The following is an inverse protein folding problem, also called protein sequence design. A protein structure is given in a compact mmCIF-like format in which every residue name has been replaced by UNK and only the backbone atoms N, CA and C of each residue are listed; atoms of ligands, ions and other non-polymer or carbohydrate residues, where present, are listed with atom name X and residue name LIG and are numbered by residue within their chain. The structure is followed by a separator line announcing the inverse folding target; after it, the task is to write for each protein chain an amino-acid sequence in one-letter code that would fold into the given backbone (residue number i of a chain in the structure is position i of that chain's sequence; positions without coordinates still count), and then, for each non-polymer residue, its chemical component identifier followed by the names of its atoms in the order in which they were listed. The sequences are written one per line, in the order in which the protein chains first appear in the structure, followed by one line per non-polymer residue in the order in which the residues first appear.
data_IF_069336723004
#
_entry.id   IF_069336723004
#
_cell.length_a   1.000
_cell.length_b   1.000
_cell.length_c   1.000
_cell.angle_alpha   90.00
_cell.angle_beta   90.00
_cell.angle_gamma   90.00
#
_symmetry.space_group_name_H-M   'P 1'
#
loop_
_entity.id
_entity.type
_entity.pdbx_description
1 polymer ?
#
# COMPACT_ATOMS: atom_id res chain seq x y z
N UNK A 1 70.92 11.09 -11.10
CA UNK A 1 70.67 9.73 -10.97
C UNK A 1 69.42 9.73 -9.92
N UNK A 2 68.64 8.77 -10.66
CA UNK A 2 67.48 7.67 -10.44
C UNK A 2 66.69 8.17 -9.37
N UNK A 3 65.47 7.63 -9.72
CA UNK A 3 64.41 7.57 -10.16
C UNK A 3 62.96 7.62 -10.53
N UNK A 4 62.32 7.66 -11.34
CA UNK A 4 60.87 8.20 -11.47
C UNK A 4 60.32 6.47 -11.43
N UNK A 5 59.10 6.22 -10.57
CA UNK A 5 58.83 5.09 -10.39
C UNK A 5 57.81 4.27 -11.50
N UNK A 6 57.98 3.10 -11.72
CA UNK A 6 57.50 2.51 -13.07
C UNK A 6 55.55 2.31 -12.66
N UNK A 7 55.14 1.99 -13.91
CA UNK A 7 53.87 1.81 -13.69
C UNK A 7 53.52 0.39 -13.46
N UNK A 8 52.75 0.19 -12.28
CA UNK A 8 52.76 -1.77 -11.71
C UNK A 8 51.59 -1.82 -13.15
N UNK A 9 52.09 -2.79 -14.14
CA UNK A 9 51.59 -4.15 -15.40
C UNK A 9 50.20 -4.47 -14.56
N UNK A 10 49.25 -4.26 -14.38
CA UNK A 10 48.18 -5.32 -13.72
C UNK A 10 47.92 -6.58 -14.90
N UNK A 11 48.16 -7.59 -14.25
CA UNK A 11 47.49 -8.88 -15.52
C UNK A 11 47.08 -9.28 -14.94
N UNK A 12 45.57 -9.58 -15.90
CA UNK A 12 43.96 -9.61 -15.84
C UNK A 12 44.14 -11.27 -15.68
N UNK A 13 43.52 -12.60 -14.97
CA UNK A 13 43.62 -13.42 -14.96
C UNK A 13 41.83 -13.71 -15.04
N UNK A 14 41.89 -14.41 -15.99
CA UNK A 14 40.22 -14.88 -16.34
C UNK A 14 40.18 -15.77 -15.20
N UNK A 15 38.43 -15.33 -14.85
CA UNK A 15 37.73 -15.97 -13.92
C UNK A 15 36.99 -17.23 -14.41
N UNK A 16 37.11 -17.98 -14.31
CA UNK A 16 36.16 -19.10 -14.12
C UNK A 16 35.29 -19.34 -13.81
N UNK A 17 34.00 -19.30 -14.65
CA UNK A 17 32.32 -19.23 -13.67
C UNK A 17 32.45 -20.87 -13.53
N UNK A 18 31.58 -20.97 -12.37
CA UNK A 18 31.52 -22.54 -12.27
C UNK A 18 30.23 -22.89 -12.77
N UNK A 19 30.02 -24.43 -13.68
CA UNK A 19 28.58 -24.73 -14.45
C UNK A 19 27.52 -24.47 -13.51
N UNK A 20 26.27 -24.00 -13.85
CA UNK A 20 25.01 -24.46 -13.05
C UNK A 20 24.70 -25.92 -12.85
N UNK A 21 24.27 -26.37 -11.97
CA UNK A 21 24.03 -27.22 -11.68
C UNK A 21 22.80 -27.85 -12.04
N UNK A 22 22.43 -29.11 -12.56
CA UNK A 22 20.77 -29.42 -13.29
C UNK A 22 20.09 -29.83 -12.28
N UNK A 23 18.74 -28.76 -12.74
CA UNK A 23 17.83 -29.32 -11.41
C UNK A 23 16.93 -30.16 -11.65
N UNK A 24 16.43 -31.42 -10.30
CA UNK A 24 15.84 -32.50 -10.35
C UNK A 24 14.11 -31.61 -10.66
N UNK A 25 13.38 -32.76 -11.52
CA UNK A 25 12.33 -32.92 -12.29
C UNK A 25 11.08 -32.56 -11.05
N UNK A 26 10.43 -31.37 -11.03
CA UNK A 26 9.15 -31.44 -9.98
C UNK A 26 8.34 -32.15 -10.06
N UNK A 27 7.95 -32.98 -8.36
CA UNK A 27 7.16 -34.15 -8.45
C UNK A 27 5.65 -33.14 -8.71
N UNK A 28 4.78 -34.20 -9.57
CA UNK A 28 3.16 -34.19 -9.16
C UNK A 28 2.24 -33.70 -8.20
N UNK A 29 1.69 -32.92 -7.92
CA UNK A 29 0.98 -32.67 -6.76
C UNK A 29 -0.19 -34.25 -7.25
N UNK A 30 -0.86 -34.84 -5.74
CA UNK A 30 -1.98 -35.73 -5.54
C UNK A 30 -3.09 -35.48 -6.04
N UNK A 31 -3.86 -36.05 -6.59
CA UNK A 31 -5.20 -36.41 -7.50
C UNK A 31 -5.88 -36.56 -6.09
N UNK A 32 -7.12 -36.28 -5.80
CA UNK A 32 -8.01 -37.03 -4.76
C UNK A 32 -8.81 -38.06 -5.65
N UNK A 33 -9.33 -38.81 -4.60
CA UNK A 33 -10.59 -40.32 -4.94
C UNK A 33 -11.80 -39.86 -5.98
N UNK A 34 -11.86 -38.57 -6.70
CA UNK A 34 -13.06 -38.19 -7.74
C UNK A 34 -12.90 -37.71 -8.39
N UNK A 35 -11.22 -37.58 -9.14
CA UNK A 35 -10.50 -37.15 -10.11
C UNK A 35 -11.03 -35.86 -10.54
N UNK A 36 -11.60 -35.25 -10.04
CA UNK A 36 -12.22 -33.73 -10.09
C UNK A 36 -10.93 -32.57 -9.18
N UNK A 37 -10.44 -31.71 -10.47
CA UNK A 37 -9.70 -30.48 -9.98
C UNK A 37 -10.38 -30.09 -8.92
N UNK A 38 -9.64 -29.60 -7.80
CA UNK A 38 -10.25 -28.81 -6.67
C UNK A 38 -10.70 -27.44 -7.27
N UNK A 39 -11.53 -26.73 -7.93
CA UNK A 39 -11.13 -25.31 -8.65
C UNK A 39 -12.61 -24.98 -8.76
N UNK A 40 -13.86 -25.46 -8.46
CA UNK A 40 -15.32 -24.84 -9.03
C UNK A 40 -16.16 -24.84 -7.97
N UNK A 41 -15.51 -23.43 -6.62
CA UNK A 41 -16.84 -23.31 -5.43
C UNK A 41 -16.45 -21.34 -5.40
N UNK A 42 -16.87 -20.43 -6.00
CA UNK A 42 -16.81 -19.36 -5.74
C UNK A 42 -17.46 -18.91 -4.33
N UNK A 43 -16.18 -19.03 -3.52
CA UNK A 43 -16.12 -18.27 -2.04
C UNK A 43 -14.62 -17.69 -2.97
N UNK A 44 -14.57 -16.56 -2.29
CA UNK A 44 -13.70 -15.29 -2.44
C UNK A 44 -12.38 -15.82 -1.05
N UNK A 45 -11.47 -17.23 -2.42
CA UNK A 45 -10.56 -17.53 -1.85
C UNK A 45 -9.03 -17.35 -2.72
N UNK A 46 -8.60 -16.58 -2.36
CA UNK A 46 -7.28 -15.76 -3.23
C UNK A 46 -6.24 -17.01 -3.02
N UNK A 47 -5.87 -18.04 -3.36
CA UNK A 47 -4.66 -19.12 -2.99
C UNK A 47 -3.75 -18.41 -2.71
N UNK A 48 -2.61 -18.89 -1.92
CA UNK A 48 -1.46 -18.19 -1.10
C UNK A 48 -0.31 -17.62 -2.19
N UNK A 49 -0.59 -16.72 -3.35
CA UNK A 49 0.25 -16.35 -4.63
C UNK A 49 -0.05 -14.70 -4.05
N UNK A 50 1.09 -14.24 -3.22
CA UNK A 50 1.30 -12.84 -3.38
C UNK A 50 0.22 -11.68 -3.77
N UNK A 51 -0.71 -11.33 -3.04
CA UNK A 51 -1.40 -10.10 -3.49
C UNK A 51 -0.82 -9.32 -2.34
N UNK A 52 0.17 -7.99 -3.08
CA UNK A 52 0.13 -6.92 -2.21
C UNK A 52 -0.87 -6.03 -2.40
N UNK A 53 -2.09 -6.09 -1.78
CA UNK A 53 -2.51 -5.39 -2.58
C UNK A 53 -2.40 -3.60 -1.65
N UNK A 54 -2.41 -2.72 -2.54
CA UNK A 54 -1.67 -1.37 -1.93
C UNK A 54 -2.62 -0.83 -0.79
N UNK A 55 -2.36 -0.19 0.36
CA UNK A 55 -3.34 0.40 1.69
C UNK A 55 -4.40 0.96 0.86
N UNK A 56 -5.65 0.80 1.53
CA UNK A 56 -7.20 1.03 1.41
C UNK A 56 -7.08 1.78 2.65
N UNK A 57 -7.15 3.88 2.21
CA UNK A 57 -7.74 4.38 2.88
C UNK A 57 -9.12 5.16 2.44
N UNK A 58 -9.66 5.66 3.99
CA UNK A 58 -10.97 6.43 3.18
C UNK A 58 -12.22 6.89 4.04
N UNK A 59 -12.16 7.47 4.74
CA UNK A 59 -13.84 7.37 5.92
C UNK A 59 -14.49 6.31 5.63
N UNK A 60 -15.59 6.15 6.40
CA UNK A 60 -16.79 4.97 6.50
C UNK A 60 -17.60 6.03 6.12
N UNK A 61 -18.63 5.55 5.09
CA UNK A 61 -19.54 5.75 4.68
C UNK A 61 -20.64 6.76 5.82
N UNK A 62 -21.47 7.93 5.64
CA UNK A 62 -22.08 8.13 6.53
C UNK A 62 -23.57 7.53 6.97
N UNK A 63 -23.52 7.35 7.71
CA UNK A 63 -24.69 5.99 8.48
C UNK A 63 -24.39 4.51 8.50
N UNK A 64 -22.73 4.29 8.46
CA UNK A 64 -22.61 2.83 8.18
C UNK A 64 -22.05 2.72 9.68
N UNK A 65 -21.96 1.53 10.63
CA UNK A 65 -20.92 1.74 11.89
C UNK A 65 -20.04 2.31 11.82
N UNK A 66 -19.39 3.03 12.83
CA UNK A 66 -18.15 3.07 12.95
C UNK A 66 -17.84 2.34 13.48
N UNK A 67 -16.33 2.23 13.32
CA UNK A 67 -15.44 1.23 14.21
C UNK A 67 -15.27 1.61 15.51
N UNK A 68 -15.75 0.31 16.07
CA UNK A 68 -15.50 0.61 17.97
C UNK A 68 -14.28 0.81 18.61
N UNK A 69 -12.86 -0.21 17.91
CA UNK A 69 -11.74 -0.24 18.41
C UNK A 69 -10.40 0.29 17.30
N UNK A 70 -9.35 0.75 17.73
CA UNK A 70 -8.59 0.72 16.66
C UNK A 70 -8.46 -0.61 15.86
N UNK A 71 -8.48 -1.49 15.91
CA UNK A 71 -8.37 -2.77 15.28
C UNK A 71 -9.59 -2.79 14.18
N UNK A 72 -10.58 -2.19 14.79
CA UNK A 72 -11.47 -2.13 13.60
C UNK A 72 -11.37 -0.69 12.14
N UNK A 73 -10.40 0.12 12.48
CA UNK A 73 -9.84 1.40 11.87
C UNK A 73 -9.56 0.58 10.38
N UNK A 74 -8.84 -0.43 10.03
CA UNK A 74 -8.07 -1.21 9.04
C UNK A 74 -7.02 -0.44 8.80
N UNK A 75 -6.92 -0.16 6.87
CA UNK A 75 -5.74 0.86 6.96
C UNK A 75 -5.88 2.06 7.23
N UNK A 76 -6.84 2.90 7.84
CA UNK A 76 -6.92 3.87 8.46
C UNK A 76 -6.03 4.06 9.63
N UNK A 77 -5.93 2.82 10.06
CA UNK A 77 -5.17 2.80 11.71
C UNK A 77 -3.40 3.35 11.47
N UNK A 78 -3.08 2.84 10.44
CA UNK A 78 -1.53 3.07 10.18
C UNK A 78 -1.70 5.10 9.73
N UNK A 79 -2.44 5.38 9.49
CA UNK A 79 -2.87 7.16 9.65
C UNK A 79 -3.18 7.28 11.10
N UNK A 80 -4.23 6.94 11.93
CA UNK A 80 -3.96 7.24 13.48
C UNK A 80 -2.62 7.21 14.10
N UNK A 81 -1.91 5.84 13.82
CA UNK A 81 -0.75 5.45 14.33
C UNK A 81 0.52 7.32 14.22
N UNK A 82 0.12 7.66 13.46
CA UNK A 82 1.09 8.98 13.17
C UNK A 82 0.62 10.37 13.73
N UNK A 83 -0.23 10.19 14.73
CA UNK A 83 -0.76 11.18 15.55
C UNK A 83 -0.65 10.24 16.89
N UNK A 84 -0.47 9.81 17.14
CA UNK A 84 -0.29 9.06 18.66
C UNK A 84 0.74 9.02 19.09
N UNK A 85 0.67 9.74 20.51
CA UNK A 85 2.22 11.07 21.07
C UNK A 85 3.26 9.51 21.41
N UNK A 86 3.13 8.05 21.36
CA UNK A 86 3.99 7.12 21.98
C UNK A 86 4.63 5.85 20.86
N UNK A 87 4.05 5.98 19.71
CA UNK A 87 3.88 5.19 18.37
C UNK A 87 5.24 5.93 17.93
N UNK A 88 6.43 4.95 17.39
CA UNK A 88 7.63 6.06 16.54
C UNK A 88 7.13 5.83 15.46
N UNK A 89 6.50 4.73 14.53
CA UNK A 89 6.16 4.73 13.31
C UNK A 89 5.33 3.86 12.82
N UNK A 90 4.54 3.75 12.28
CA UNK A 90 3.45 2.44 11.54
C UNK A 90 4.80 1.37 10.85
N UNK A 91 4.60 -0.25 11.61
CA UNK A 91 5.60 -0.84 11.59
C UNK A 91 5.60 -1.19 9.82
N UNK A 92 4.63 -0.55 9.17
CA UNK A 92 4.56 -1.47 7.85
C UNK A 92 4.18 -0.35 7.02
N UNK A 93 5.97 -0.19 6.21
CA UNK A 93 6.35 0.15 4.81
C UNK A 93 4.88 0.28 3.95
N UNK A 94 3.77 0.48 3.45
CA UNK A 94 3.58 0.54 2.48
C UNK A 94 3.02 1.83 1.54
N UNK A 95 3.86 1.96 0.72
CA UNK A 95 3.44 3.76 0.16
C UNK A 95 3.03 3.08 -1.11
N UNK A 96 2.63 1.91 -1.72
CA UNK A 96 1.02 2.38 -2.24
C UNK A 96 -0.08 2.14 -1.73
N UNK A 97 -0.69 3.15 -2.18
CA UNK A 97 -2.37 3.35 -1.61
C UNK A 97 -3.40 3.16 -2.68
N UNK A 98 -5.04 3.40 -2.04
CA UNK A 98 -6.05 3.38 -2.59
C UNK A 98 -7.51 4.09 -1.81
N UNK A 99 -7.65 5.15 -2.30
CA UNK A 99 -9.26 5.26 -1.49
C UNK A 99 -10.04 4.00 -1.63
N UNK A 100 -11.04 4.09 -0.79
CA UNK A 100 -12.03 3.26 -0.70
C UNK A 100 -13.18 3.53 -1.75
N UNK A 101 -13.47 4.82 -1.68
CA UNK A 101 -14.34 4.79 -2.96
C UNK A 101 -14.15 4.28 -4.64
N UNK A 102 -12.63 4.97 -4.44
CA UNK A 102 -11.93 4.23 -6.22
C UNK A 102 -11.83 2.75 -6.04
N UNK A 103 -11.97 2.08 -5.05
CA UNK A 103 -11.95 0.57 -4.80
C UNK A 103 -13.41 0.17 -5.12
N UNK A 104 -14.36 1.08 -4.52
CA UNK A 104 -15.52 0.50 -5.12
C UNK A 104 -16.28 1.22 -6.24
N UNK A 105 -15.96 1.91 -6.97
CA UNK A 105 -15.98 1.98 -7.92
C UNK A 105 -15.61 1.47 -8.83
N UNK A 106 -14.12 0.72 -8.69
CA UNK A 106 -13.95 -0.23 -9.30
C UNK A 106 -14.41 -1.88 -9.40
N UNK A 107 -14.61 -2.04 -8.56
CA UNK A 107 -15.69 -3.35 -8.33
C UNK A 107 -17.03 -3.08 -8.93
N UNK A 108 -17.87 -1.87 -8.94
CA UNK A 108 -18.60 -2.08 -9.64
C UNK A 108 -18.53 -2.02 -11.14
N UNK A 109 -17.13 -1.30 -11.61
CA UNK A 109 -16.76 -1.43 -13.28
C UNK A 109 -16.63 -2.76 -13.43
N UNK A 110 -16.06 -3.51 -12.85
CA UNK A 110 -15.21 -4.80 -12.76
C UNK A 110 -16.74 -6.28 -12.74
N UNK A 111 -17.87 -5.73 -12.83
CA UNK A 111 -19.56 -6.39 -13.03
C UNK A 111 -19.89 -6.46 -14.44
N UNK A 112 -19.30 -5.21 -15.15
CA UNK A 112 -19.90 -5.11 -16.16
C UNK A 112 -18.60 -5.16 -17.13
N UNK A 113 -17.14 -5.38 -16.97
CA UNK A 113 -16.00 -5.55 -17.70
C UNK A 113 -16.40 -6.52 -18.50
N UNK A 114 -15.40 -6.24 -19.83
CA UNK A 114 -15.35 -7.44 -20.98
C UNK A 114 -14.55 -8.54 -20.68
N UNK A 115 -15.36 -9.82 -21.32
CA UNK A 115 -14.09 -10.92 -20.83
C UNK A 115 -12.79 -10.85 -21.57
N UNK A 116 -12.17 -11.02 -20.44
CA UNK A 116 -10.64 -11.06 -21.12
C UNK A 116 -10.25 -12.04 -22.50
N UNK A 117 -9.55 -11.42 -23.47
CA UNK A 117 -9.02 -12.58 -24.06
C UNK A 117 -8.51 -14.12 -23.54
N UNK A 118 -9.10 -15.36 -24.69
CA UNK A 118 -8.53 -16.47 -24.04
C UNK A 118 -9.43 -17.17 -22.51
N UNK A 119 -10.31 -16.17 -21.95
CA UNK A 119 -10.81 -16.41 -20.46
C UNK A 119 -9.93 -16.34 -19.23
N UNK A 120 -9.17 -15.49 -19.39
CA UNK A 120 -8.22 -15.19 -18.55
C UNK A 120 -8.92 -15.07 -17.21
N UNK A 121 -8.51 -15.08 -15.76
CA UNK A 121 -9.14 -14.66 -14.64
C UNK A 121 -8.60 -13.16 -14.68
N UNK A 122 -9.30 -12.00 -14.53
CA UNK A 122 -8.78 -10.99 -13.74
C UNK A 122 -8.32 -10.77 -12.63
N UNK A 123 -7.00 -10.16 -12.75
CA UNK A 123 -6.42 -9.25 -11.37
C UNK A 123 -6.34 -8.20 -11.74
N UNK A 124 -7.41 -7.07 -11.30
CA UNK A 124 -7.46 -5.66 -11.36
C UNK A 124 -6.32 -5.10 -10.44
N UNK A 125 -5.65 -4.48 -10.67
CA UNK A 125 -4.94 -3.74 -9.86
C UNK A 125 -5.58 -2.46 -9.55
N UNK A 126 -5.97 -1.86 -8.67
CA UNK A 126 -6.28 -0.67 -7.92
C UNK A 126 -5.51 0.19 -6.83
N UNK A 127 -4.32 0.95 -7.33
CA UNK A 127 -3.51 1.27 -7.07
C UNK A 127 -3.33 2.84 -7.35
N UNK A 128 -3.68 4.40 -6.78
CA UNK A 128 -3.22 5.22 -7.20
C UNK A 128 -2.23 6.41 -5.87
N UNK A 129 -1.29 6.53 -6.62
CA UNK A 129 -0.22 7.22 -6.01
C UNK A 129 0.50 6.24 -5.47
N UNK A 130 1.75 7.13 -4.66
CA UNK A 130 2.82 6.88 -4.21
C UNK A 130 2.76 7.73 -2.67
N UNK A 131 2.67 7.51 -1.29
CA UNK A 131 3.33 8.03 -0.06
C UNK A 131 4.02 7.25 0.77
N UNK A 132 5.04 7.73 1.64
CA UNK A 132 5.45 7.64 2.73
C UNK A 132 5.11 8.19 3.74
N UNK A 133 5.17 7.81 4.94
CA UNK A 133 5.20 8.59 6.47
C UNK A 133 5.69 9.43 6.25
N UNK A 134 7.10 9.82 5.56
CA UNK A 134 7.36 10.98 5.44
C UNK A 134 6.21 11.90 5.13
N UNK A 135 6.26 11.62 3.46
CA UNK A 135 5.17 12.89 2.74
C UNK A 135 4.56 12.86 3.12
N UNK A 136 3.72 12.18 3.94
CA UNK A 136 2.72 12.58 4.75
C UNK A 136 2.39 13.62 5.79
N UNK A 137 3.73 12.97 6.57
CA UNK A 137 4.04 14.23 7.57
C UNK A 137 3.77 15.65 7.22
N UNK A 138 4.86 15.59 6.76
CA UNK A 138 5.43 16.92 5.40
C UNK A 138 4.25 17.49 5.19
N UNK A 139 3.41 16.81 4.52
CA UNK A 139 2.16 17.27 3.98
C UNK A 139 1.33 17.66 5.26
N UNK A 140 1.24 17.34 6.41
CA UNK A 140 0.18 17.70 7.54
C UNK A 140 0.84 18.69 8.28
N UNK A 141 2.04 18.97 7.78
CA UNK A 141 2.68 20.02 8.58
C UNK A 141 2.72 21.43 8.15
N UNK A 142 2.19 21.38 6.50
CA UNK A 142 1.66 22.68 5.50
C UNK A 142 0.96 23.67 6.39
N UNK A 143 1.28 24.53 6.25
CA UNK A 143 0.31 25.69 7.10
C UNK A 143 -1.10 26.11 6.12
N UNK A 144 -1.12 25.52 5.10
CA UNK A 144 -2.35 25.70 4.54
C UNK A 144 -2.81 24.27 4.66
N UNK A 145 -2.82 23.29 4.92
CA UNK A 145 -2.85 22.19 5.37
C UNK A 145 -3.39 22.49 6.59
N UNK A 146 -2.63 22.22 7.22
CA UNK A 146 -3.23 22.91 9.15
C UNK A 146 -4.51 23.83 9.00
N UNK A 147 -4.49 24.67 8.50
CA UNK A 147 -5.32 25.66 8.20
C UNK A 147 -6.84 25.12 7.88
N UNK A 148 -6.60 23.97 7.33
CA UNK A 148 -7.98 23.11 6.99
C UNK A 148 -8.50 22.25 8.00
N UNK A 149 -7.52 22.25 9.68
CA UNK A 149 -7.91 21.39 10.24
C UNK A 149 -8.80 21.94 11.22
N UNK A 150 -8.75 23.94 10.74
CA UNK A 150 -9.52 24.36 11.71
C UNK A 150 -9.14 24.65 13.26
N UNK A 151 -9.37 24.11 14.55
CA UNK A 151 -9.59 24.27 15.55
C UNK A 151 -8.53 23.07 16.16
N UNK A 152 -8.55 22.36 15.19
CA UNK A 152 -7.63 21.01 15.52
C UNK A 152 -6.15 21.02 14.92
N UNK A 153 -5.67 21.55 14.17
CA UNK A 153 -4.66 22.24 13.11
C UNK A 153 -3.37 22.07 14.38
N UNK A 154 -3.68 22.77 15.61
CA UNK A 154 -2.37 22.84 16.92
C UNK A 154 -2.72 21.50 17.68
N UNK A 155 -3.61 20.66 17.62
CA UNK A 155 -3.45 19.49 18.31
C UNK A 155 -2.52 18.42 17.81
N UNK A 156 -3.33 18.20 15.65
CA UNK A 156 -2.59 17.42 15.11
C UNK A 156 -1.21 17.40 14.60
N UNK A 157 -0.92 18.43 14.48
CA UNK A 157 0.75 18.89 14.47
C UNK A 157 1.76 18.65 15.71
N UNK A 158 1.07 18.74 17.08
CA UNK A 158 1.82 18.50 17.96
C UNK A 158 2.04 17.02 18.57
N UNK A 159 1.08 16.07 17.85
CA UNK A 159 0.98 14.91 18.01
C UNK A 159 1.25 14.34 16.88
N UNK A 160 2.31 14.61 15.52
CA UNK A 160 2.56 14.03 14.53
C UNK A 160 3.89 13.51 14.86
N UNK A 161 4.27 12.22 14.44
CA UNK A 161 5.49 11.59 14.82
C UNK A 161 6.81 12.72 13.96
N UNK A 162 7.86 11.80 14.65
CA UNK A 162 9.12 12.98 14.44
C UNK A 162 9.55 12.25 12.98
N UNK A 163 9.95 13.05 12.37
CA UNK A 163 10.52 12.36 10.90
C UNK A 163 11.76 11.42 11.20
N UNK A 164 12.45 12.33 11.92
CA UNK A 164 13.95 11.86 12.07
C UNK A 164 13.98 10.52 12.56
N UNK A 165 12.81 10.40 12.93
CA UNK A 165 12.79 8.74 13.40
C UNK A 165 12.08 7.86 12.59
N UNK A 166 12.06 8.29 11.51
CA UNK A 166 11.59 7.33 10.25
C UNK A 166 12.08 6.61 9.80
N UNK A 167 12.10 5.29 9.44
CA UNK A 167 12.97 4.21 9.33
C UNK A 167 13.17 4.21 7.31
N UNK A 168 14.05 3.54 6.73
CA UNK A 168 13.70 3.16 5.05
C UNK A 168 12.41 3.20 4.28
N UNK A 169 11.66 3.44 3.98
CA UNK A 169 11.06 3.26 3.39
C UNK A 169 10.93 2.95 1.76
N UNK A 170 10.41 2.24 0.85
CA UNK A 170 10.96 1.62 -0.14
C UNK A 170 9.34 2.12 -1.34
N UNK A 171 9.51 2.89 -1.81
CA UNK A 171 8.27 3.35 -3.05
C UNK A 171 8.58 2.24 -3.90
N UNK A 172 7.61 1.80 -4.49
CA UNK A 172 7.56 1.22 -6.30
C UNK A 172 6.22 1.38 -6.75
N UNK A 173 6.12 1.79 -8.15
CA UNK A 173 4.99 2.16 -8.86
C UNK A 173 4.69 0.23 -8.97
N UNK A 174 3.09 0.14 -9.28
CA UNK A 174 2.30 -0.23 -9.47
C UNK A 174 1.59 -0.10 -10.96
N UNK A 175 1.78 -1.51 -11.94
CA UNK A 175 1.51 -1.52 -13.31
C UNK A 175 -0.23 -1.53 -13.61
N UNK A 176 -0.75 -0.26 -13.30
CA UNK A 176 -2.28 -0.19 -13.40
C UNK A 176 -3.09 -0.26 -14.89
N UNK A 177 -1.86 -0.41 -16.46
CA UNK A 177 -2.43 -0.61 -17.76
C UNK A 177 -3.42 -2.01 -17.97
N UNK A 178 -3.35 -2.72 -16.87
CA UNK A 178 -4.88 -3.71 -17.19
C UNK A 178 -5.91 -2.90 -16.83
N UNK A 179 -5.95 -2.57 -15.58
CA UNK A 179 -7.22 -1.49 -14.73
C UNK A 179 -7.87 -0.64 -15.87
N UNK A 180 -6.71 0.19 -16.75
CA UNK A 180 -6.94 1.64 -18.00
C UNK A 180 -7.83 0.77 -18.76
N UNK A 181 -6.95 -0.28 -19.13
CA UNK A 181 -7.55 -1.18 -20.38
C UNK A 181 -9.50 -1.54 -20.03
N UNK A 182 -9.92 -2.12 -19.37
CA UNK A 182 -10.75 -3.08 -18.76
C UNK A 182 -11.80 -2.14 -17.90
N UNK A 183 -11.50 -1.34 -17.38
CA UNK A 183 -12.27 -0.64 -16.60
C UNK A 183 -12.55 0.69 -17.06
N UNK A 184 -11.39 1.45 -17.65
CA UNK A 184 -11.30 3.05 -17.71
C UNK A 184 -11.11 4.10 -17.11
N UNK A 185 -10.43 3.36 -16.13
CA UNK A 185 -9.94 3.97 -14.76
C UNK A 185 -8.46 4.46 -15.03
N UNK A 186 -8.56 5.85 -15.13
CA UNK A 186 -6.98 6.51 -15.59
C UNK A 186 -6.62 6.92 -14.23
N UNK A 187 -5.42 7.75 -14.41
CA UNK A 187 -4.70 8.69 -13.10
C UNK A 187 -5.62 9.65 -12.57
N UNK A 188 -6.13 10.50 -13.42
CA UNK A 188 -6.74 11.32 -13.09
C UNK A 188 -8.53 10.88 -12.41
N UNK A 189 -8.65 9.95 -12.77
CA UNK A 189 -10.03 9.26 -11.78
C UNK A 189 -10.05 8.55 -10.76
N UNK A 190 -9.28 9.14 -9.74
CA UNK A 190 -8.83 8.30 -8.57
C UNK A 190 -8.60 9.44 -7.38
N UNK A 191 -8.94 9.46 -6.65
CA UNK A 191 -8.80 10.39 -5.24
C UNK A 191 -7.03 10.77 -5.07
N UNK A 192 -6.53 11.92 -5.42
CA UNK A 192 -5.41 12.08 -4.73
C UNK A 192 -4.51 11.47 -3.46
N UNK A 193 -3.50 11.03 -2.73
CA UNK A 193 -3.41 10.98 -1.75
C UNK A 193 -3.31 11.93 -0.22
N UNK A 194 -2.84 13.49 -1.03
CA UNK A 194 -3.19 14.29 -0.08
C UNK A 194 -4.51 14.35 0.45
N UNK A 195 -5.38 14.55 -0.54
CA UNK A 195 -7.12 14.81 -0.59
C UNK A 195 -7.40 13.44 0.47
N UNK A 196 -7.20 12.19 0.21
CA UNK A 196 -7.06 11.26 1.45
C UNK A 196 -7.16 11.90 2.82
N UNK A 197 -5.42 12.31 3.03
CA UNK A 197 -4.96 12.80 4.42
C UNK A 197 -5.83 13.84 4.69
N UNK A 198 -6.63 14.67 3.99
CA UNK A 198 -7.31 15.88 4.53
C UNK A 198 -8.86 15.43 4.90
N UNK A 199 -9.19 14.39 4.06
CA UNK A 199 -10.28 13.45 4.42
C UNK A 199 -10.75 12.84 5.51
N UNK A 200 -8.98 12.27 5.96
CA UNK A 200 -9.25 10.92 6.68
C UNK A 200 -8.74 11.12 8.28
N UNK A 201 -7.75 12.49 8.29
CA UNK A 201 -7.11 12.73 9.63
C UNK A 201 -8.23 13.56 10.91
N UNK A 202 -9.22 14.35 10.11
CA UNK A 202 -9.77 15.36 11.00
C UNK A 202 -11.40 14.21 11.16
N UNK A 203 -11.53 12.86 10.82
CA UNK A 203 -12.67 11.81 11.25
C UNK A 203 -11.90 11.43 12.33
N UNK A 204 -10.72 10.93 12.25
CA UNK A 204 -9.81 9.79 13.21
C UNK A 204 -9.83 10.49 14.54
N UNK A 205 -9.87 12.10 14.16
CA UNK A 205 -9.17 12.84 15.63
C UNK A 205 -10.66 12.86 16.38
N UNK A 206 -12.22 12.74 15.55
CA UNK A 206 -13.30 12.65 16.09
C UNK A 206 -13.46 11.25 16.69
N UNK A 207 -13.27 10.55 16.24
CA UNK A 207 -13.99 9.14 16.45
C UNK A 207 -12.70 8.85 17.50
N UNK A 208 -11.42 9.10 18.05
CA UNK A 208 -10.55 9.16 18.58
C UNK A 208 -11.50 9.95 20.61
N UNK A 209 -11.74 11.10 19.76
CA UNK A 209 -12.68 11.91 21.04
C UNK A 209 -13.76 11.18 21.61
N UNK A 210 -14.58 10.34 20.79
CA UNK A 210 -15.88 10.05 21.23
C UNK A 210 -15.23 8.23 21.82
N UNK A 211 -14.36 7.76 21.14
CA UNK A 211 -13.77 6.34 22.04
C UNK A 211 -12.74 6.65 22.74
N UNK A 212 -11.98 7.29 22.88
CA UNK A 212 -10.75 7.57 23.66
C UNK A 212 -11.29 7.47 25.31
N UNK A 213 -12.40 8.69 25.04
CA UNK A 213 -13.24 9.04 26.48
C UNK A 213 -13.81 7.67 27.30
N UNK A 214 -14.22 6.50 26.69
CA UNK A 214 -14.52 5.41 26.89
C UNK A 214 -13.08 4.45 27.73
N UNK A 215 -11.97 4.75 27.57
CA UNK A 215 -10.93 3.68 27.82
C UNK A 215 -10.48 4.98 28.96
N UNK A 216 -10.98 5.25 29.85
CA UNK A 216 -10.45 5.88 31.43
C UNK A 216 -11.44 5.85 32.29
#
# INVERSE_FOLDING_TARGET
MITTPDPILMTLTPRTTPRPTPMLPAKPFPTNLFGRRQRDTPILTLPPNNSIPPTIYGWFVKDYPTPKSVAELNGNKFLYELIQKDVKFPTWPITTIAHNRDVAKAHVLALTAPILPRGEKKRIIISFGTMTWVDAIEFLKLLEVVAKFKERAHDIVARLSDVSAAGLQMQYSLDTSLTESVLGLNEGDYIPWKEILLEVMPNLMDWEQVHHAEAL
#
